data_IF_873221324884
#
_entry.id   IF_873221324884
#
_cell.length_a   1.000
_cell.length_b   1.000
_cell.length_c   1.000
_cell.angle_alpha   90.00
_cell.angle_beta   90.00
_cell.angle_gamma   90.00
#
_symmetry.space_group_name_H-M   'P 1'
#
loop_
_entity.id
_entity.type
_entity.pdbx_description
1 polymer ?
#
# COMPACT_ATOMS: atom_id res chain seq x y z
N UNK A 1 29.47 39.59 6.54
CA UNK A 1 29.41 39.29 5.11
C UNK A 1 29.47 37.42 6.21
N UNK A 2 28.26 37.03 6.60
CA UNK A 2 27.82 35.64 6.89
C UNK A 2 26.62 35.39 6.67
N UNK A 3 25.60 36.48 6.98
CA UNK A 3 23.92 36.05 6.86
C UNK A 3 23.40 36.35 5.25
N UNK A 4 23.89 36.25 4.19
CA UNK A 4 23.90 36.34 2.90
C UNK A 4 23.65 35.20 1.86
N UNK A 5 23.92 34.20 2.57
CA UNK A 5 23.83 33.17 1.64
C UNK A 5 23.12 31.97 1.82
N UNK A 6 21.81 32.43 3.09
CA UNK A 6 20.97 31.67 3.63
C UNK A 6 19.62 31.44 2.39
N UNK A 7 19.93 32.15 1.39
CA UNK A 7 18.53 32.72 0.36
C UNK A 7 18.92 32.17 -1.08
N UNK A 8 19.80 31.19 -1.05
CA UNK A 8 19.71 30.77 -2.87
C UNK A 8 19.96 28.86 -2.36
N UNK A 9 19.40 28.63 -1.61
CA UNK A 9 19.84 26.96 -1.91
C UNK A 9 18.54 26.55 -1.56
N UNK A 10 17.25 27.01 -1.78
CA UNK A 10 15.62 26.97 -1.25
C UNK A 10 15.36 27.27 -2.62
N UNK A 11 15.15 26.34 -3.25
CA UNK A 11 14.70 26.16 -4.89
C UNK A 11 14.78 24.85 -5.53
N UNK A 12 16.08 24.33 -5.64
CA UNK A 12 16.32 22.98 -6.57
C UNK A 12 15.58 21.59 -5.88
N UNK A 13 14.87 21.11 -6.04
CA UNK A 13 13.65 20.04 -5.27
C UNK A 13 12.47 20.59 -5.78
N UNK A 14 12.04 21.15 -7.02
CA UNK A 14 10.84 21.03 -7.30
C UNK A 14 10.23 20.60 -8.22
N UNK A 15 9.08 19.65 -8.54
CA UNK A 15 8.92 18.89 -10.13
C UNK A 15 9.11 18.01 -10.12
N UNK A 16 8.81 16.86 -9.66
CA UNK A 16 8.40 15.77 -11.01
C UNK A 16 6.58 15.44 -11.20
N UNK A 17 6.32 16.63 -11.02
CA UNK A 17 4.27 16.24 -11.81
C UNK A 17 5.29 16.32 -13.24
N UNK A 18 5.73 14.79 -13.59
CA UNK A 18 5.35 14.16 -15.01
C UNK A 18 4.48 14.76 -15.63
N UNK A 19 4.41 15.74 -16.24
CA UNK A 19 3.63 15.84 -17.30
C UNK A 19 2.94 14.53 -18.03
N UNK A 20 1.62 13.93 -17.34
CA UNK A 20 1.04 12.83 -18.45
C UNK A 20 0.91 12.31 -19.39
N UNK A 21 1.64 12.04 -20.21
CA UNK A 21 1.13 11.19 -21.27
C UNK A 21 0.97 10.05 -20.92
N UNK A 22 -0.61 9.92 -21.09
CA UNK A 22 -0.73 8.86 -21.19
C UNK A 22 -0.63 7.60 -22.07
N UNK A 23 0.77 7.06 -22.41
CA UNK A 23 1.27 6.85 -23.43
C UNK A 23 1.77 5.11 -22.85
N UNK A 24 1.40 4.18 -22.06
CA UNK A 24 1.26 3.45 -21.63
C UNK A 24 0.09 2.11 -21.56
N UNK A 25 -0.08 2.17 -23.26
CA UNK A 25 -0.92 1.32 -23.72
C UNK A 25 -0.46 -0.42 -22.57
N UNK A 26 -1.28 -0.60 -21.56
CA UNK A 26 -0.61 -2.10 -21.16
C UNK A 26 -1.40 -2.83 -21.51
N UNK A 27 -0.73 -3.89 -22.73
CA UNK A 27 -1.70 -4.57 -23.28
C UNK A 27 -1.40 -5.87 -22.34
N UNK A 28 -2.36 -6.19 -21.87
CA UNK A 28 -2.70 -7.36 -20.40
C UNK A 28 -2.32 -8.44 -22.13
N UNK A 29 -1.54 -9.36 -21.58
CA UNK A 29 -1.16 -10.61 -22.84
C UNK A 29 -2.78 -11.54 -22.13
N UNK A 30 -3.37 -11.73 -23.50
CA UNK A 30 -4.47 -12.41 -23.39
C UNK A 30 -5.17 -12.95 -22.37
N UNK A 31 -5.28 -12.41 -20.83
CA UNK A 31 -6.36 -13.22 -20.10
C UNK A 31 -7.57 -12.40 -20.20
N UNK A 32 -8.48 -12.65 -20.70
CA UNK A 32 -10.13 -12.30 -20.73
C UNK A 32 -10.20 -11.90 -19.43
N UNK A 33 -10.42 -10.28 -19.04
CA UNK A 33 -10.52 -9.72 -18.09
C UNK A 33 -11.75 -10.53 -17.23
N UNK A 34 -12.48 -11.05 -17.62
CA UNK A 34 -13.28 -11.81 -16.48
C UNK A 34 -13.02 -13.19 -15.80
N UNK A 35 -11.32 -13.49 -16.06
CA UNK A 35 -11.02 -14.72 -14.99
C UNK A 35 -10.56 -14.19 -13.75
N UNK A 36 -9.58 -12.59 -13.98
CA UNK A 36 -9.04 -11.99 -12.76
C UNK A 36 -9.37 -12.56 -10.98
N UNK A 37 -10.68 -12.40 -11.61
CA UNK A 37 -11.57 -12.90 -9.89
C UNK A 37 -11.91 -14.07 -9.67
N UNK A 38 -11.89 -15.10 -10.58
CA UNK A 38 -12.60 -16.42 -10.29
C UNK A 38 -12.03 -17.44 -9.52
N UNK A 39 -10.50 -17.42 -9.28
CA UNK A 39 -9.87 -17.73 -8.09
C UNK A 39 -9.79 -17.39 -6.51
N UNK A 40 -9.93 -18.22 -5.29
CA UNK A 40 -9.98 -17.22 -4.14
C UNK A 40 -8.81 -16.36 -3.99
N UNK A 41 -9.08 -15.82 -2.87
CA UNK A 41 -8.25 -14.53 -2.71
C UNK A 41 -6.66 -14.47 -2.23
N UNK A 42 -6.82 -16.12 -1.45
CA UNK A 42 -5.44 -16.25 -0.76
C UNK A 42 -4.70 -17.00 -2.11
N UNK A 43 -4.76 -16.93 -3.49
CA UNK A 43 -3.73 -17.50 -4.81
C UNK A 43 -3.72 -16.18 -5.27
N UNK A 44 -2.66 -16.28 -5.13
CA UNK A 44 -1.81 -15.08 -5.82
C UNK A 44 -1.79 -15.21 -7.44
N UNK A 45 -2.12 -13.50 -7.96
CA UNK A 45 -2.48 -13.17 -9.61
C UNK A 45 -1.73 -12.51 -9.94
N UNK A 46 -0.24 -12.64 -10.98
CA UNK A 46 0.32 -11.60 -11.44
C UNK A 46 -0.57 -10.34 -11.62
N UNK A 47 -1.06 -10.98 -12.80
CA UNK A 47 -2.24 -9.98 -13.37
C UNK A 47 -3.19 -9.02 -12.69
N UNK A 48 -3.64 -9.59 -11.28
CA UNK A 48 -4.16 -8.96 -10.12
C UNK A 48 -3.27 -7.31 -9.76
N UNK A 49 -1.99 -8.04 -9.67
CA UNK A 49 -1.07 -7.29 -9.23
C UNK A 49 -0.65 -6.06 -10.24
N UNK A 50 -0.27 -6.37 -10.95
CA UNK A 50 -0.36 -5.58 -12.40
C UNK A 50 -1.71 -4.48 -12.39
N UNK A 51 -2.65 -4.75 -12.23
CA UNK A 51 -3.95 -4.29 -12.31
C UNK A 51 -4.15 -3.18 -11.34
N UNK A 52 -3.76 -3.95 -9.86
CA UNK A 52 -3.82 -3.22 -8.54
C UNK A 52 -2.38 -2.13 -8.24
N UNK A 53 -1.39 -1.82 -9.34
CA UNK A 53 -0.21 -1.28 -9.28
C UNK A 53 -0.65 0.04 -10.04
N UNK A 54 -1.42 -0.35 -11.18
CA UNK A 54 -1.95 0.55 -12.56
C UNK A 54 -2.63 1.68 -11.94
N UNK A 55 -3.65 1.20 -10.56
CA UNK A 55 -4.76 1.52 -9.96
C UNK A 55 -3.85 2.69 -8.89
N UNK A 56 -2.87 2.47 -8.46
CA UNK A 56 -1.77 3.17 -7.19
C UNK A 56 -0.85 4.01 -8.21
N UNK A 57 -0.68 4.09 -9.23
CA UNK A 57 -0.04 4.63 -9.26
C UNK A 57 -1.28 6.19 -10.45
N UNK A 58 -2.25 5.56 -11.01
CA UNK A 58 -3.37 6.60 -10.99
C UNK A 58 -3.82 7.56 -10.24
N UNK A 59 -3.84 7.01 -8.60
CA UNK A 59 -4.28 7.17 -7.49
C UNK A 59 -3.34 8.73 -7.16
N UNK A 60 -2.50 8.92 -7.75
CA UNK A 60 -1.08 10.13 -7.19
C UNK A 60 -2.03 11.44 -7.87
N UNK A 61 -3.12 11.43 -8.78
CA UNK A 61 -3.59 12.84 -9.00
C UNK A 61 -3.97 13.61 -8.04
N UNK A 62 -4.50 15.24 -8.10
CA UNK A 62 -5.09 15.75 -7.11
C UNK A 62 -6.66 15.22 -7.30
N UNK A 63 -7.26 14.44 -8.22
CA UNK A 63 -8.42 14.05 -8.11
C UNK A 63 -8.45 12.62 -8.08
N UNK A 64 -9.80 11.81 -8.66
CA UNK A 64 -10.27 10.42 -9.07
C UNK A 64 -10.02 10.04 -10.45
N UNK A 65 -9.95 11.43 -11.45
CA UNK A 65 -10.23 11.10 -12.83
C UNK A 65 -9.21 10.08 -13.32
N UNK A 66 -8.03 10.11 -13.15
CA UNK A 66 -7.02 8.82 -13.39
C UNK A 66 -7.18 7.93 -13.18
N UNK A 67 -8.14 7.51 -11.71
CA UNK A 67 -8.56 6.17 -11.60
C UNK A 67 -9.73 5.66 -12.11
N UNK A 68 -10.56 7.07 -12.25
CA UNK A 68 -12.02 6.33 -13.15
C UNK A 68 -11.27 6.04 -14.50
N UNK A 69 -10.53 6.46 -14.91
CA UNK A 69 -10.19 5.74 -16.64
C UNK A 69 -9.07 4.35 -16.69
N UNK A 70 -8.61 4.09 -15.42
CA UNK A 70 -7.98 2.72 -15.27
C UNK A 70 -9.12 1.47 -15.10
N UNK A 71 -9.92 2.19 -14.03
CA UNK A 71 -11.40 1.50 -13.92
C UNK A 71 -12.21 1.07 -15.02
N UNK A 72 -12.46 2.62 -16.20
CA UNK A 72 -13.25 2.35 -16.89
C UNK A 72 -12.84 1.16 -17.74
N UNK A 73 -10.99 1.41 -18.47
CA UNK A 73 -10.58 -0.04 -19.12
C UNK A 73 -10.75 -0.89 -18.84
N UNK A 74 -11.21 -1.58 -17.55
CA UNK A 74 -11.48 -2.66 -17.01
C UNK A 74 -13.02 -3.58 -16.73
N UNK A 75 -13.62 -2.72 -17.54
CA UNK A 75 -14.98 -2.95 -17.23
C UNK A 75 -15.82 -2.23 -16.25
N UNK A 76 -14.82 -1.00 -15.54
CA UNK A 76 -15.97 -0.51 -13.90
C UNK A 76 -17.06 0.24 -14.88
N UNK A 77 -18.00 0.51 -14.20
CA UNK A 77 -19.06 1.50 -14.63
C UNK A 77 -18.46 2.92 -14.40
N UNK A 78 -17.84 3.94 -14.81
CA UNK A 78 -17.76 5.23 -14.99
C UNK A 78 -18.57 6.27 -13.64
N UNK A 79 -19.78 5.92 -13.64
CA UNK A 79 -20.76 6.88 -12.79
C UNK A 79 -20.90 6.02 -11.22
N UNK A 80 -20.07 5.36 -10.63
CA UNK A 80 -20.11 4.32 -9.74
C UNK A 80 -18.59 5.13 -8.94
N UNK A 81 -17.73 5.78 -9.70
CA UNK A 81 -16.58 6.17 -9.23
C UNK A 81 -16.91 7.10 -7.43
N UNK A 82 -17.01 6.90 -6.46
CA UNK A 82 -17.01 8.10 -5.55
C UNK A 82 -15.61 7.88 -4.67
N UNK A 83 -15.27 8.92 -3.98
CA UNK A 83 -14.66 9.72 -3.39
C UNK A 83 -14.61 10.23 -2.40
N UNK A 84 -16.00 11.06 -2.19
CA UNK A 84 -16.38 12.07 -1.06
C UNK A 84 -15.65 13.16 -1.13
N UNK A 85 -14.74 13.79 -2.08
CA UNK A 85 -13.58 14.97 -1.68
C UNK A 85 -12.51 14.03 -1.26
N UNK A 86 -12.17 12.92 -0.89
CA UNK A 86 -11.23 12.49 -0.16
C UNK A 86 -9.63 12.53 -0.65
N UNK A 87 -9.70 13.28 -1.18
CA UNK A 87 -8.54 13.65 -2.09
C UNK A 87 -8.06 15.17 -1.66
N UNK A 88 -8.99 16.21 -2.07
CA UNK A 88 -9.04 17.27 -1.34
C UNK A 88 -8.80 17.28 0.00
N UNK A 89 -9.70 16.49 1.22
CA UNK A 89 -9.32 16.28 2.35
C UNK A 89 -8.42 15.83 2.80
N UNK A 90 -7.57 14.98 2.79
CA UNK A 90 -6.33 14.31 3.05
C UNK A 90 -5.40 15.31 2.20
N UNK A 91 -4.62 16.23 1.56
CA UNK A 91 -4.30 17.23 1.06
C UNK A 91 -4.13 17.97 1.92
N UNK A 92 -4.92 18.34 3.15
CA UNK A 92 -5.08 19.11 4.00
C UNK A 92 -3.61 18.97 5.09
N UNK A 93 -2.97 20.04 5.73
CA UNK A 93 -2.24 19.59 6.29
C UNK A 93 -2.54 19.22 7.66
N UNK A 94 -1.53 18.31 8.63
CA UNK A 94 -1.39 17.87 9.35
C UNK A 94 -2.85 16.97 9.74
N UNK A 95 -3.88 16.25 8.54
CA UNK A 95 -4.86 15.38 8.84
C UNK A 95 -3.90 13.53 8.56
N UNK A 96 -4.91 13.16 9.59
CA UNK A 96 -4.29 11.88 9.19
C UNK A 96 -5.42 10.86 8.26
N UNK A 97 -6.30 11.66 6.92
CA UNK A 97 -6.63 11.00 6.20
C UNK A 97 -6.14 10.55 4.93
N UNK A 98 -6.64 10.12 4.30
CA UNK A 98 -6.43 9.40 3.11
C UNK A 98 -7.17 9.65 1.83
N UNK A 99 -6.32 10.17 0.28
CA UNK A 99 -7.37 9.98 -0.47
C UNK A 99 -7.90 8.84 -1.22
N UNK A 100 -9.21 8.70 -1.77
CA UNK A 100 -9.13 6.98 -1.89
C UNK A 100 -10.84 7.16 -2.93
N UNK A 101 -11.08 6.05 -3.74
CA UNK A 101 -11.98 6.09 -4.92
C UNK A 101 -12.02 4.56 -4.51
N UNK A 102 -13.66 4.28 -4.29
CA UNK A 102 -14.55 3.09 -4.23
C UNK A 102 -15.29 2.65 -6.42
N UNK A 103 -15.27 2.33 -6.32
CA UNK A 103 -15.44 1.84 -7.48
C UNK A 103 -16.34 -0.05 -7.86
N UNK A 104 -17.59 -0.26 -8.41
CA UNK A 104 -18.33 -1.29 -8.58
C UNK A 104 -18.48 -1.73 -9.92
N UNK A 105 -18.34 -3.28 -10.11
CA UNK A 105 -18.66 -3.83 -11.63
C UNK A 105 -19.30 -5.15 -11.15
N UNK A 106 -20.42 -5.41 -11.96
CA UNK A 106 -20.98 -6.89 -11.88
C UNK A 106 -19.72 -8.30 -12.70
N UNK A 107 -19.91 -9.25 -12.37
CA UNK A 107 -18.98 -10.43 -12.85
C UNK A 107 -19.56 -11.58 -12.27
N UNK A 108 -19.75 -12.61 -13.15
CA UNK A 108 -19.72 -13.84 -13.11
C UNK A 108 -18.82 -15.08 -12.76
N UNK A 109 -18.72 -15.50 -11.74
CA UNK A 109 -17.74 -16.65 -11.10
C UNK A 109 -18.66 -17.97 -11.08
N UNK A 110 -17.88 -18.51 -11.87
CA UNK A 110 -18.40 -20.19 -11.64
C UNK A 110 -19.82 -20.21 -11.59
N UNK A 111 -20.56 -19.54 -12.46
CA UNK A 111 -21.93 -19.34 -12.89
C UNK A 111 -22.19 -18.73 -11.58
N UNK A 112 -21.60 -18.04 -11.02
CA UNK A 112 -22.66 -17.32 -9.54
C UNK A 112 -22.60 -15.43 -9.99
N UNK A 113 -23.17 -14.32 -9.58
CA UNK A 113 -23.24 -13.18 -9.51
C UNK A 113 -22.90 -12.82 -8.71
N UNK A 114 -21.49 -11.53 -8.87
CA UNK A 114 -20.65 -10.79 -7.82
C UNK A 114 -21.27 -9.56 -7.82
N UNK A 115 -20.75 -8.82 -6.96
CA UNK A 115 -20.19 -7.27 -7.48
C UNK A 115 -19.42 -7.16 -6.46
N UNK A 116 -18.28 -6.83 -7.65
CA UNK A 116 -17.04 -6.52 -7.66
C UNK A 116 -16.82 -5.28 -7.17
N UNK A 117 -16.49 -4.49 -5.68
CA UNK A 117 -15.79 -3.10 -5.40
C UNK A 117 -14.47 -3.25 -5.20
N UNK A 118 -13.99 -2.09 -5.82
CA UNK A 118 -12.57 -1.83 -6.05
C UNK A 118 -12.16 -0.60 -5.36
N UNK A 119 -11.46 -1.24 -4.38
CA UNK A 119 -10.86 -0.14 -3.43
C UNK A 119 -9.62 0.67 -3.39
N UNK A 120 -9.17 1.79 -4.14
CA UNK A 120 -7.87 2.40 -4.38
C UNK A 120 -7.48 3.02 -3.37
N UNK A 121 -6.42 3.45 -2.83
CA UNK A 121 -6.47 4.08 -1.67
C UNK A 121 -4.87 4.66 -2.22
N UNK A 122 -5.01 6.24 -1.99
CA UNK A 122 -3.53 7.51 -2.49
C UNK A 122 -3.09 6.91 -1.23
N UNK A 123 -1.40 7.45 -1.67
CA UNK A 123 -0.09 7.55 -0.81
C UNK A 123 -0.10 8.90 -0.85
N UNK A 124 0.62 9.35 -0.44
CA UNK A 124 1.58 10.61 0.12
C UNK A 124 1.54 11.57 -1.16
N UNK A 125 0.39 12.69 -1.13
CA UNK A 125 0.92 13.38 -2.52
C UNK A 125 1.77 14.78 -2.24
N UNK A 126 2.60 15.14 -0.93
CA UNK A 126 3.46 15.94 -0.59
C UNK A 126 4.13 16.04 0.87
N UNK A 127 5.07 16.54 0.74
CA UNK A 127 6.43 16.67 1.88
C UNK A 127 5.46 16.36 3.40
N UNK A 128 4.66 17.08 3.50
CA UNK A 128 4.14 17.23 4.70
C UNK A 128 3.19 16.05 5.37
N UNK A 129 2.82 14.93 4.73
CA UNK A 129 2.45 13.93 5.05
C UNK A 129 3.22 12.84 5.25
N UNK A 130 4.51 12.92 4.95
CA UNK A 130 5.50 12.45 5.47
C UNK A 130 5.82 12.23 6.99
N UNK A 131 5.81 13.14 7.43
CA UNK A 131 5.59 13.59 8.97
C UNK A 131 4.40 12.45 9.84
N UNK A 132 3.36 12.07 9.00
CA UNK A 132 2.06 11.78 9.04
C UNK A 132 2.35 10.03 9.55
N UNK A 133 3.48 9.71 8.32
CA UNK A 133 3.90 8.53 8.68
C UNK A 133 4.58 8.09 10.28
N UNK A 134 5.19 9.57 10.66
CA UNK A 134 5.39 8.70 12.14
C UNK A 134 4.50 9.19 13.09
N UNK A 135 3.38 9.33 12.98
CA UNK A 135 2.35 8.98 13.64
C UNK A 135 1.87 7.69 14.20
N UNK A 136 3.21 6.94 15.14
CA UNK A 136 3.08 5.85 15.08
C UNK A 136 2.39 5.42 16.32
N UNK A 137 2.43 6.19 17.17
CA UNK A 137 1.52 5.96 18.82
C UNK A 137 1.64 7.26 19.34
N UNK A 138 1.64 8.94 18.96
CA UNK A 138 1.44 9.98 19.42
C UNK A 138 0.96 9.99 20.49
N UNK A 139 -0.25 9.58 20.46
CA UNK A 139 -1.41 9.81 21.99
C UNK A 139 -1.05 8.66 22.98
N UNK A 140 -0.39 7.52 22.65
CA UNK A 140 -0.41 6.36 23.45
C UNK A 140 -1.26 5.63 23.82
N UNK A 141 -2.80 5.69 22.76
CA UNK A 141 -3.76 5.37 22.40
C UNK A 141 -4.07 3.75 21.88
N UNK A 142 -3.19 3.23 20.80
CA UNK A 142 -2.41 2.83 20.02
C UNK A 142 -1.46 1.91 20.45
N UNK A 143 -1.11 1.58 21.22
CA UNK A 143 0.25 0.82 21.25
C UNK A 143 1.08 -0.77 20.59
N UNK A 144 -0.08 -0.92 19.47
CA UNK A 144 -0.11 -2.35 19.17
C UNK A 144 -0.54 -1.92 17.66
N UNK A 145 -1.09 -0.79 17.33
CA UNK A 145 -1.02 -0.60 15.88
C UNK A 145 -0.86 1.44 15.53
N UNK A 146 0.05 1.62 14.23
CA UNK A 146 -0.07 2.00 13.83
C UNK A 146 -0.70 3.22 13.65
N UNK A 147 -0.84 4.38 14.90
CA UNK A 147 -2.39 5.36 15.13
C UNK A 147 -2.62 6.09 13.56
N UNK A 148 -1.22 6.86 12.90
CA UNK A 148 -2.13 7.50 11.83
C UNK A 148 -2.89 6.66 11.14
N UNK A 149 -2.22 5.30 10.29
CA UNK A 149 -2.99 4.41 9.56
C UNK A 149 -3.81 4.02 10.47
N UNK A 150 -4.64 3.62 11.27
CA UNK A 150 -5.65 3.14 11.85
C UNK A 150 -6.71 4.37 12.23
N UNK A 151 -6.27 5.30 12.24
CA UNK A 151 -7.41 7.06 11.80
C UNK A 151 -7.81 6.51 10.71
N UNK A 152 -6.81 6.65 9.81
CA UNK A 152 -7.07 6.82 8.65
C UNK A 152 -8.18 5.75 7.63
N UNK A 153 -7.37 4.78 8.48
CA UNK A 153 -8.12 3.57 7.97
C UNK A 153 -9.90 3.26 8.11
N UNK A 154 -10.01 3.68 9.73
CA UNK A 154 -11.27 3.95 9.69
C UNK A 154 -12.08 4.73 9.59
N UNK A 155 -11.46 6.17 9.13
CA UNK A 155 -12.59 7.11 8.52
C UNK A 155 -12.87 6.02 7.29
N UNK A 156 -11.95 5.78 6.44
CA UNK A 156 -12.06 5.23 4.92
C UNK A 156 -13.08 4.06 5.29
N UNK A 157 -13.22 3.04 6.29
CA UNK A 157 -14.40 2.01 6.50
C UNK A 157 -15.31 2.46 7.21
N UNK A 158 -15.83 3.41 7.62
CA UNK A 158 -16.63 4.41 7.42
C UNK A 158 -17.87 4.68 6.13
N UNK A 159 -16.76 5.16 5.07
CA UNK A 159 -17.59 5.90 3.90
C UNK A 159 -17.37 4.45 3.24
N UNK A 160 -16.46 3.31 2.78
CA UNK A 160 -16.58 1.94 2.29
C UNK A 160 -17.97 1.66 2.86
N UNK A 161 -18.18 1.22 4.14
CA UNK A 161 -19.60 0.49 4.92
C UNK A 161 -20.83 1.50 4.26
N UNK A 162 -20.91 2.86 4.25
CA UNK A 162 -22.18 3.42 3.26
C UNK A 162 -21.76 3.00 1.75
N UNK A 163 -21.17 3.44 1.32
CA UNK A 163 -21.24 3.00 -0.32
C UNK A 163 -21.22 1.50 -0.83
N UNK A 164 -20.95 0.64 -0.27
CA UNK A 164 -21.48 -1.06 0.02
C UNK A 164 -22.86 -1.01 0.40
N UNK A 165 -23.77 -0.28 1.64
CA UNK A 165 -24.56 -0.31 1.50
C UNK A 165 -25.72 0.16 0.82
N UNK A 166 -24.95 1.12 0.04
CA UNK A 166 -26.03 1.76 -1.26
C UNK A 166 -26.02 0.80 -2.40
N UNK A 167 -25.30 -0.37 -2.15
CA UNK A 167 -25.19 -0.89 -3.96
C UNK A 167 -26.31 -2.33 -3.42
N UNK A 168 -26.91 -2.09 -2.05
CA UNK A 168 -27.62 -3.44 -1.43
C UNK A 168 -27.02 -4.81 -2.08
N UNK A 169 -25.69 -4.91 -1.92
CA UNK A 169 -25.24 -6.33 -2.04
C UNK A 169 -24.92 -6.94 -1.03
N UNK A 170 -25.85 -8.65 -1.01
CA UNK A 170 -25.31 -9.37 -0.55
C UNK A 170 -24.01 -9.50 0.07
N UNK A 171 -23.25 -9.91 1.04
CA UNK A 171 -22.01 -10.26 1.74
C UNK A 171 -21.29 -11.74 1.22
N UNK A 172 -22.36 -12.36 0.64
CA UNK A 172 -21.98 -13.84 0.13
C UNK A 172 -21.93 -13.55 -1.79
N UNK A 173 -22.14 -12.48 -2.05
CA UNK A 173 -22.26 -12.20 -3.23
C UNK A 173 -21.04 -10.76 -3.66
N UNK A 174 -20.28 -10.48 -2.84
CA UNK A 174 -19.56 -9.58 -2.97
C UNK A 174 -17.78 -9.58 -2.74
N UNK A 175 -17.36 -9.02 -3.68
CA UNK A 175 -16.01 -9.32 -3.56
C UNK A 175 -15.21 -7.97 -3.24
N UNK A 176 -14.20 -8.15 -3.06
CA UNK A 176 -13.41 -6.76 -2.83
C UNK A 176 -11.93 -6.86 -3.33
N UNK A 177 -11.32 -5.91 -4.10
CA UNK A 177 -10.06 -5.21 -4.75
C UNK A 177 -9.36 -4.14 -3.83
N UNK A 178 -8.74 -4.46 -2.82
CA UNK A 178 -8.24 -3.45 -1.92
C UNK A 178 -6.89 -3.27 -2.29
N UNK A 179 -6.24 -2.10 -3.05
CA UNK A 179 -5.20 -1.72 -3.10
C UNK A 179 -4.42 -0.02 -2.48
N UNK A 180 -3.33 0.13 -2.80
CA UNK A 180 -2.58 1.52 -1.86
C UNK A 180 -0.84 0.70 -2.20
N UNK A 181 -0.74 2.20 -2.27
CA UNK A 181 0.86 2.26 -2.33
C UNK A 181 1.56 3.06 -1.29
N UNK A 182 2.37 2.68 -0.34
CA UNK A 182 3.34 4.16 0.26
C UNK A 182 2.19 4.12 1.35
N UNK A 183 2.28 5.17 1.96
CA UNK A 183 1.07 5.22 3.11
C UNK A 183 -0.15 4.77 2.72
N UNK A 184 -0.62 4.53 1.34
CA UNK A 184 -1.99 4.12 1.27
C UNK A 184 -2.06 2.88 1.47
N UNK A 185 -0.65 1.93 0.65
CA UNK A 185 -0.73 0.71 1.27
C UNK A 185 -0.95 0.40 2.63
N UNK A 186 -0.13 1.20 3.77
CA UNK A 186 -0.43 0.90 4.93
C UNK A 186 -2.31 0.88 5.29
N UNK A 187 -2.65 1.44 5.29
CA UNK A 187 -4.07 2.03 5.35
C UNK A 187 -5.03 0.72 4.28
N UNK A 188 -4.51 0.15 3.42
CA UNK A 188 -5.03 -0.97 2.29
C UNK A 188 -4.80 -2.13 3.66
N UNK A 189 -3.18 -2.60 3.74
CA UNK A 189 -3.38 -3.76 4.42
C UNK A 189 -4.09 -3.75 5.76
N UNK A 190 -4.39 -2.69 6.42
CA UNK A 190 -5.21 -2.46 7.87
C UNK A 190 -6.48 -2.56 7.27
N UNK A 191 -7.37 -2.22 6.19
CA UNK A 191 -8.70 -2.13 5.71
C UNK A 191 -8.69 -3.91 5.28
N UNK A 192 -7.70 -4.26 4.34
CA UNK A 192 -7.93 -5.49 4.03
C UNK A 192 -7.96 -6.73 5.39
N UNK A 193 -6.97 -6.63 6.40
CA UNK A 193 -7.08 -7.34 7.62
C UNK A 193 -8.71 -7.45 8.49
N UNK A 194 -8.56 -6.01 8.72
CA UNK A 194 -10.20 -5.80 9.32
C UNK A 194 -11.75 -6.35 8.81
N UNK A 195 -11.53 -6.44 7.58
CA UNK A 195 -12.41 -6.75 6.01
C UNK A 195 -12.15 -8.39 6.83
N UNK A 196 -11.05 -8.75 6.19
CA UNK A 196 -10.86 -10.58 6.74
C UNK A 196 -11.37 -11.12 7.51
N UNK A 197 -11.10 -10.20 9.03
CA UNK A 197 -11.26 -11.03 10.19
C UNK A 197 -12.70 -10.86 10.76
N UNK A 198 -13.48 -9.90 10.23
CA UNK A 198 -14.46 -9.65 10.60
C UNK A 198 -15.71 -9.91 9.72
N UNK A 199 -15.32 -10.47 8.25
CA UNK A 199 -16.09 -11.11 7.54
C UNK A 199 -17.72 -10.40 7.53
N UNK A 200 -17.74 -9.23 8.13
CA UNK A 200 -19.12 -8.78 7.65
C UNK A 200 -19.61 -8.27 6.28
N UNK A 201 -18.74 -7.68 5.29
CA UNK A 201 -18.87 -7.13 4.01
C UNK A 201 -18.60 -8.58 3.09
N UNK A 202 -17.63 -9.31 2.96
CA UNK A 202 -17.49 -10.38 2.70
C UNK A 202 -16.48 -11.53 2.68
N UNK A 203 -16.57 -13.08 2.71
CA UNK A 203 -15.75 -13.92 3.18
C UNK A 203 -14.24 -13.56 3.00
N UNK A 204 -13.25 -13.92 3.63
CA UNK A 204 -11.91 -13.55 3.69
C UNK A 204 -11.47 -14.33 2.33
N UNK A 205 -11.90 -15.19 1.60
CA UNK A 205 -11.41 -15.67 0.06
C UNK A 205 -12.16 -14.76 -1.00
N UNK A 206 -13.04 -13.99 -0.90
CA UNK A 206 -13.30 -12.75 -1.65
C UNK A 206 -12.89 -11.41 -1.09
N UNK A 207 -11.58 -10.96 -0.60
CA UNK A 207 -10.97 -10.69 0.00
C UNK A 207 -9.59 -10.36 -0.96
N UNK A 208 -9.50 -9.51 -2.01
CA UNK A 208 -8.14 -9.29 -2.74
C UNK A 208 -7.05 -8.39 -2.13
N UNK A 209 -6.30 -8.84 -1.50
CA UNK A 209 -5.60 -7.27 -1.09
C UNK A 209 -4.12 -7.14 -1.48
N UNK A 210 -3.59 -6.21 -2.37
CA UNK A 210 -2.54 -6.30 -2.91
C UNK A 210 -2.07 -4.77 -2.81
N UNK A 211 -0.70 -4.44 -2.13
CA UNK A 211 -0.43 -3.58 -1.58
C UNK A 211 1.51 -3.57 -2.17
N UNK A 212 1.60 -2.29 -2.35
CA UNK A 212 2.83 -2.06 -2.80
C UNK A 212 4.00 -0.80 -1.95
N UNK A 213 5.17 -1.24 -1.55
CA UNK A 213 5.77 -0.48 -0.72
C UNK A 213 5.06 -0.32 0.39
N UNK A 214 4.64 -1.33 1.47
CA UNK A 214 4.15 -1.86 2.10
C UNK A 214 4.75 -1.35 3.43
N UNK A 215 4.69 0.18 4.26
CA UNK A 215 5.47 0.33 5.28
C UNK A 215 4.46 -0.73 6.31
N UNK A 216 5.35 -1.02 7.51
CA UNK A 216 4.82 -1.88 9.03
C UNK A 216 4.02 -1.04 9.35
N UNK A 217 2.57 -1.56 9.80
CA UNK A 217 1.74 -1.09 10.33
C UNK A 217 1.31 -1.79 11.73
N UNK A 218 1.56 -2.97 12.27
CA UNK A 218 1.37 -2.84 13.61
C UNK A 218 2.05 -4.20 14.38
N UNK A 219 1.97 -4.34 15.64
CA UNK A 219 2.80 -5.12 16.55
C UNK A 219 1.73 -6.37 16.08
N UNK A 220 2.49 -8.12 15.26
CA UNK A 220 1.36 -9.17 15.11
C UNK A 220 1.59 -10.09 16.14
N UNK A 221 0.70 -10.53 16.95
CA UNK A 221 1.38 -11.60 17.25
C UNK A 221 1.27 -13.04 16.71
N UNK A 222 0.13 -13.38 15.67
CA UNK A 222 -0.57 -14.15 14.63
C UNK A 222 -0.85 -13.34 13.56
N UNK A 223 -0.67 -14.00 12.76
CA UNK A 223 -0.76 -13.55 10.68
C UNK A 223 -1.23 -14.64 10.06
N UNK A 224 -2.50 -14.52 10.13
CA UNK A 224 -3.49 -15.17 9.23
C UNK A 224 -4.19 -15.13 7.99
N UNK A 225 -3.82 -13.71 7.57
CA UNK A 225 -3.90 -13.39 6.25
C UNK A 225 -3.45 -13.48 4.86
N UNK A 226 -3.59 -14.91 4.64
CA UNK A 226 -2.95 -15.55 3.03
C UNK A 226 -3.69 -14.81 1.91
N UNK A 227 -4.54 -13.93 2.36
CA UNK A 227 -4.86 -12.81 1.37
C UNK A 227 -4.69 -11.50 0.66
N UNK A 228 -3.83 -11.27 1.45
CA UNK A 228 -2.98 -9.64 1.61
C UNK A 228 -1.51 -9.84 0.69
N UNK A 229 -1.25 -9.60 -0.43
CA UNK A 229 -0.13 -9.40 -0.86
C UNK A 229 0.52 -8.24 -0.59
N UNK A 230 2.08 -8.27 -0.12
CA UNK A 230 2.43 -7.11 -0.13
C UNK A 230 4.25 -7.02 -0.85
N UNK A 231 4.34 -6.52 -1.58
CA UNK A 231 5.33 -6.47 -2.27
C UNK A 231 6.30 -5.05 -2.06
N UNK A 232 7.76 -5.64 -1.00
CA UNK A 232 8.31 -4.37 -0.26
C UNK A 232 9.76 -4.30 -1.30
N UNK A 233 10.12 -3.46 -1.53
CA UNK A 233 11.34 -3.13 -2.16
C UNK A 233 12.55 -3.47 -0.84
N UNK A 234 13.57 -4.41 -0.72
CA UNK A 234 14.74 -4.31 0.16
C UNK A 234 15.53 -3.31 0.57
N UNK A 235 15.76 -2.66 -0.77
CA UNK A 235 16.15 -1.05 -0.25
C UNK A 235 15.26 0.23 -0.23
N UNK A 236 14.27 -0.08 0.00
CA UNK A 236 12.94 0.82 0.26
C UNK A 236 12.95 0.95 2.22
N UNK A 237 13.23 2.28 2.47
CA UNK A 237 13.36 2.41 3.94
C UNK A 237 11.80 2.25 4.36
N UNK A 238 11.04 2.80 3.99
CA UNK A 238 9.62 3.30 4.22
C UNK A 238 8.47 1.66 4.40
N UNK A 239 9.40 0.93 3.79
CA UNK A 239 8.93 -0.32 3.82
C UNK A 239 9.32 -0.82 5.28
N UNK A 240 10.42 -0.04 5.49
CA UNK A 240 10.76 -0.95 7.14
C UNK A 240 10.77 -0.15 8.55
N UNK A 241 9.98 0.88 7.90
CA UNK A 241 9.37 1.95 9.58
C UNK A 241 7.62 1.43 9.70
N UNK A 242 6.89 1.51 10.99
CA UNK A 242 7.85 1.72 12.15
C UNK A 242 8.93 -0.02 11.93
N UNK A 243 9.81 0.66 13.14
CA UNK A 243 11.11 -1.00 12.58
C UNK A 243 10.79 -1.77 13.42
N UNK A 244 11.05 -3.08 12.96
CA UNK A 244 10.86 -4.17 13.52
C UNK A 244 11.13 -4.39 15.03
N UNK A 245 12.20 -4.09 15.47
CA UNK A 245 13.35 -3.69 16.77
C UNK A 245 12.15 -3.43 17.65
N UNK A 246 11.03 -2.36 17.44
CA UNK A 246 9.87 -2.11 18.27
C UNK A 246 8.82 -3.23 18.04
N UNK A 247 8.22 -3.79 17.33
CA UNK A 247 7.74 -5.35 17.05
C UNK A 247 6.65 -5.36 16.41
N UNK A 248 6.84 -4.16 15.35
CA UNK A 248 6.08 -4.05 14.17
C UNK A 248 6.60 -4.36 13.22
N UNK A 249 5.04 -4.70 12.30
CA UNK A 249 5.12 -5.54 10.71
C UNK A 249 3.93 -5.44 10.36
N UNK A 250 3.65 -6.22 8.97
CA UNK A 250 2.58 -5.76 8.44
C UNK A 250 1.54 -7.14 7.69
N UNK A 251 0.20 -7.37 8.21
CA UNK A 251 -0.66 -8.58 7.63
C UNK A 251 -0.32 -8.90 6.36
N UNK A 252 -0.61 -10.70 6.27
CA UNK A 252 -0.16 -11.17 5.24
C UNK A 252 1.42 -11.70 4.55
N UNK A 253 0.97 -11.68 3.51
CA UNK A 253 2.23 -12.48 2.71
C UNK A 253 3.32 -10.92 2.26
N UNK A 254 4.26 -11.32 2.56
CA UNK A 254 5.26 -10.01 2.31
C UNK A 254 6.45 -10.58 1.44
N UNK A 255 6.79 -10.25 0.53
CA UNK A 255 7.74 -10.89 -0.40
C UNK A 255 8.27 -9.66 -0.73
N UNK A 256 9.72 -9.81 -1.38
CA UNK A 256 10.51 -8.96 -1.93
C UNK A 256 10.34 -8.63 -3.68
N UNK A 257 10.29 -6.97 -4.24
CA UNK A 257 10.21 -7.20 -5.36
C UNK A 257 11.68 -5.73 -5.42
N UNK A 258 12.33 -5.99 -6.24
CA UNK A 258 12.70 -7.35 -7.14
C UNK A 258 13.21 -7.90 -5.80
N UNK A 259 13.54 -9.44 -6.04
CA UNK A 259 14.39 -10.28 -5.42
C UNK A 259 15.53 -9.59 -4.79
N UNK A 260 15.38 -10.06 -3.31
CA UNK A 260 16.64 -9.56 -2.34
C UNK A 260 18.01 -9.87 -3.30
N UNK A 261 18.44 -10.85 -3.78
CA UNK A 261 19.72 -11.62 -4.91
C UNK A 261 19.51 -10.41 -5.97
N UNK A 262 18.76 -9.81 -6.29
CA UNK A 262 18.92 -8.46 -7.67
C UNK A 262 19.06 -7.21 -6.81
N UNK A 263 18.99 -6.89 -5.16
CA UNK A 263 19.41 -6.26 -5.30
C UNK A 263 20.85 -5.52 -4.98
N UNK A 264 21.41 -4.62 -5.55
CA UNK A 264 22.46 -3.79 -5.26
C UNK A 264 22.97 -3.66 -3.92
N UNK A 265 24.60 -4.52 -3.77
CA UNK A 265 24.63 -4.59 -1.75
C UNK A 265 24.75 -3.90 -1.18
N UNK A 266 25.56 -2.70 -2.14
CA UNK A 266 25.87 -0.92 -1.60
C UNK A 266 24.61 -0.21 -1.07
N UNK A 267 23.62 -0.34 -2.17
CA UNK A 267 22.28 0.41 -1.64
C UNK A 267 21.47 -0.21 -0.85
N UNK A 268 21.63 -1.84 -0.66
CA UNK A 268 21.10 -2.59 0.84
C UNK A 268 21.26 -2.13 1.98
N UNK A 269 23.13 -2.12 1.88
CA UNK A 269 23.83 -1.59 2.83
C UNK A 269 23.62 -0.32 3.63
N UNK A 270 23.16 0.50 2.45
CA UNK A 270 23.16 1.69 2.59
C UNK A 270 21.59 2.42 3.51
N UNK A 271 21.20 1.06 3.39
CA UNK A 271 19.73 1.39 3.73
C UNK A 271 19.56 0.83 5.12
N UNK A 272 20.42 -0.64 5.54
CA UNK A 272 20.64 -1.16 7.15
C UNK A 272 21.30 -0.21 7.47
N UNK A 273 22.85 0.92 7.43
CA UNK A 273 23.22 1.52 7.85
C UNK A 273 22.31 2.64 8.12
N UNK A 274 21.10 3.27 7.62
CA UNK A 274 20.48 4.10 7.83
C UNK A 274 19.46 3.78 9.13
N UNK A 275 18.48 2.51 8.71
CA UNK A 275 18.05 1.60 10.30
C UNK A 275 18.84 1.54 11.31
N UNK A 276 20.32 0.94 11.34
CA UNK A 276 20.74 0.89 12.24
C UNK A 276 21.07 2.10 13.45
N UNK A 277 21.22 3.41 12.69
CA UNK A 277 21.46 4.60 13.05
C UNK A 277 20.02 5.04 13.98
N UNK A 278 18.92 4.94 13.15
CA UNK A 278 17.60 4.55 13.71
C UNK A 278 17.59 4.35 14.99
N UNK A 279 17.37 3.05 14.88
CA UNK A 279 17.60 2.51 16.19
C UNK A 279 18.16 2.49 17.43
N UNK A 280 19.75 3.33 16.83
CA UNK A 280 20.31 3.99 18.02
C UNK A 280 19.91 4.86 18.51
N UNK A 281 19.24 6.03 17.81
CA UNK A 281 19.06 7.18 18.05
C UNK A 281 17.45 7.17 19.24
N UNK A 282 16.91 6.07 18.52
CA UNK A 282 15.22 5.77 18.93
C UNK A 282 15.39 4.48 19.04
N UNK A 283 15.73 3.56 20.52
CA UNK A 283 15.49 2.66 21.02
C UNK A 283 14.04 2.10 21.35
N UNK A 284 13.13 3.32 21.35
CA UNK A 284 11.23 3.10 21.31
C UNK A 284 10.85 3.67 20.55
N UNK A 285 9.60 3.66 20.29
CA UNK A 285 8.57 4.40 20.14
C UNK A 285 8.22 5.58 20.30
N UNK A 286 8.99 5.83 21.57
CA UNK A 286 8.29 6.69 22.98
C UNK A 286 9.82 7.98 22.63
N UNK A 287 10.87 7.48 22.37
CA UNK A 287 12.62 7.91 22.05
C UNK A 287 12.04 8.57 20.38
N UNK A 288 11.91 7.40 19.46
CA UNK A 288 11.54 8.34 18.35
C UNK A 288 10.49 9.53 18.26
N UNK A 289 9.43 9.40 19.21
CA UNK A 289 8.35 10.83 19.54
C UNK A 289 8.97 11.61 19.94
N UNK A 290 9.90 11.57 20.99
CA UNK A 290 10.89 12.64 21.63
C UNK A 290 11.35 13.64 20.78
N UNK A 291 12.15 12.80 19.87
CA UNK A 291 13.06 13.20 18.98
C UNK A 291 12.50 13.12 17.37
N UNK A 292 11.07 13.13 17.27
CA UNK A 292 10.46 13.31 15.98
C UNK A 292 10.83 14.18 15.29
N UNK A 293 10.87 15.82 16.00
CA UNK A 293 11.41 16.80 15.33
C UNK A 293 12.82 17.32 15.19
N UNK A 294 13.36 16.78 15.91
CA UNK A 294 15.14 16.54 15.63
C UNK A 294 15.36 15.88 14.72
N UNK A 295 14.72 14.93 14.21
CA UNK A 295 14.60 13.42 13.37
C UNK A 295 14.50 14.58 11.91
N UNK A 296 13.27 15.05 12.04
CA UNK A 296 13.22 15.64 10.66
C UNK A 296 14.29 16.18 9.28
N UNK A 297 15.63 16.56 10.40
CA UNK A 297 17.04 16.67 9.82
C UNK A 297 17.63 15.37 8.66
N UNK A 298 16.87 14.39 9.50
CA UNK A 298 17.39 13.20 8.56
C UNK A 298 16.97 12.81 7.63
N UNK A 299 15.40 13.48 7.16
CA UNK A 299 14.55 13.51 6.05
C UNK A 299 15.68 13.65 4.61
N UNK A 300 16.33 14.44 4.64
CA UNK A 300 17.67 14.44 3.78
C UNK A 300 18.50 13.38 3.88
N UNK A 301 18.64 12.78 5.10
CA UNK A 301 19.55 11.47 4.96
C UNK A 301 19.05 10.21 5.34
N UNK A 302 17.79 9.67 5.24
CA UNK A 302 16.74 9.10 5.43
C UNK A 302 16.91 8.33 3.97
N UNK A 303 16.66 9.40 2.58
CA UNK A 303 16.30 9.41 1.40
C UNK A 303 17.48 9.32 0.51
N UNK A 304 18.56 8.30 0.64
CA UNK A 304 19.44 8.25 -0.24
C UNK A 304 19.27 9.07 -1.46
N UNK A 305 20.27 10.05 -2.05
CA UNK A 305 20.29 10.16 -3.68
C UNK A 305 20.27 9.48 -4.24
N UNK A 306 18.82 9.24 -4.66
CA UNK A 306 19.31 8.07 -5.95
C UNK A 306 17.94 7.10 -5.58
N UNK A 307 17.67 6.95 -4.30
CA UNK A 307 16.58 5.94 -4.07
C UNK A 307 15.03 5.86 -4.05
N UNK A 308 14.46 7.37 -4.30
CA UNK A 308 13.32 7.96 -5.08
C UNK A 308 12.59 7.16 -6.32
N UNK A 309 13.81 6.47 -7.11
CA UNK A 309 13.11 5.99 -7.72
C UNK A 309 12.72 3.97 -7.44
N UNK A 310 12.99 3.73 -6.49
CA UNK A 310 13.20 2.21 -5.70
C UNK A 310 11.88 2.11 -5.03
N UNK A 311 11.67 3.13 -4.47
CA UNK A 311 10.11 3.09 -4.23
C UNK A 311 9.32 3.81 -4.77
N UNK A 312 9.50 4.35 -6.07
CA UNK A 312 7.91 4.92 -7.08
C UNK A 312 6.85 3.69 -7.35
N UNK A 313 5.80 3.54 -7.36
CA UNK A 313 5.25 2.94 -8.56
C UNK A 313 5.63 2.06 -9.83
N UNK A 314 6.32 3.19 -10.42
CA UNK A 314 7.34 2.82 -11.46
C UNK A 314 7.87 1.21 -11.73
N UNK A 315 8.98 1.77 -10.64
CA UNK A 315 10.08 0.35 -10.49
C UNK A 315 9.26 -0.54 -9.85
N UNK A 316 8.35 -0.76 -8.84
CA UNK A 316 7.65 -1.96 -8.91
C UNK A 316 6.73 -2.61 -10.08
N UNK A 317 6.44 -1.56 -10.54
CA UNK A 317 5.71 -2.22 -11.95
C UNK A 317 6.90 -2.86 -13.09
N UNK A 318 7.85 -2.03 -13.72
CA UNK A 318 8.98 -2.65 -13.95
C UNK A 318 9.30 -4.20 -13.58
N UNK A 319 9.43 -4.07 -11.96
CA UNK A 319 9.56 -5.25 -11.40
C UNK A 319 8.73 -6.27 -11.92
N UNK A 320 7.41 -6.08 -11.81
CA UNK A 320 6.43 -7.09 -11.85
C UNK A 320 6.13 -7.43 -12.96
N UNK A 321 6.89 -6.87 -14.18
CA UNK A 321 6.45 -6.82 -15.82
C UNK A 321 8.11 -7.88 -16.49
N UNK A 322 9.47 -7.37 -15.35
CA UNK A 322 10.11 -8.62 -15.73
C UNK A 322 10.41 -9.71 -15.36
N UNK A 323 9.34 -10.09 -14.01
CA UNK A 323 9.65 -10.84 -12.66
C UNK A 323 9.10 -12.37 -13.82
N UNK A 324 9.93 -13.28 -13.66
CA UNK A 324 9.42 -14.87 -14.19
C UNK A 324 8.44 -15.35 -13.59
N UNK A 325 7.21 -15.29 -13.83
CA UNK A 325 5.91 -15.62 -13.42
C UNK A 325 6.24 -16.91 -12.59
N UNK A 326 6.66 -18.09 -12.93
CA UNK A 326 6.73 -19.41 -12.05
C UNK A 326 7.47 -19.26 -10.92
N UNK A 327 8.56 -18.75 -11.02
CA UNK A 327 9.70 -18.26 -9.73
C UNK A 327 8.92 -17.29 -8.62
N UNK A 328 8.12 -16.44 -8.72
CA UNK A 328 7.76 -15.25 -8.40
C UNK A 328 6.75 -16.37 -7.45
N UNK A 329 5.52 -16.91 -8.16
CA UNK A 329 4.61 -17.70 -7.84
C UNK A 329 5.15 -18.12 -6.89
N UNK A 330 5.88 -19.28 -6.84
CA UNK A 330 6.72 -20.19 -6.06
C UNK A 330 6.99 -19.72 -4.93
N UNK A 331 7.65 -18.44 -4.96
CA UNK A 331 8.45 -17.58 -3.91
C UNK A 331 7.31 -17.28 -2.95
N UNK A 332 5.99 -16.88 -3.41
CA UNK A 332 5.14 -16.24 -2.89
C UNK A 332 4.23 -17.40 -1.97
N UNK A 333 3.60 -18.51 -2.41
CA UNK A 333 3.49 -19.89 -2.03
C UNK A 333 4.52 -20.60 -0.88
N UNK A 334 5.64 -20.94 -0.84
CA UNK A 334 6.57 -21.10 0.05
C UNK A 334 6.28 -19.60 1.02
N UNK A 335 6.36 -18.33 0.99
CA UNK A 335 5.92 -17.70 2.17
C UNK A 335 4.10 -17.67 2.86
N UNK A 336 3.52 -18.35 2.03
CA UNK A 336 1.97 -18.28 2.47
C UNK A 336 2.33 -19.80 3.11
N UNK A 337 2.93 -20.71 3.37
CA UNK A 337 3.28 -22.05 4.21
C UNK A 337 4.01 -21.86 4.81
N UNK A 338 4.33 -20.83 5.35
CA UNK A 338 5.45 -20.07 6.91
C UNK A 338 4.07 -19.53 7.48
N UNK A 339 2.87 -19.03 6.69
CA UNK A 339 1.68 -18.16 7.64
C UNK A 339 1.20 -19.49 8.09
N UNK A 340 1.04 -20.76 7.92
CA UNK A 340 0.41 -21.90 8.22
C UNK A 340 0.51 -22.17 9.41
N UNK A 341 -0.06 -22.22 10.76
CA UNK A 341 -0.22 -22.58 11.67
C UNK A 341 0.78 -24.03 11.58
N UNK A 342 2.11 -24.35 12.53
CA UNK A 342 2.43 -25.99 12.55
C UNK A 342 1.58 -26.86 12.60
N UNK A 343 0.90 -27.43 11.82
CA UNK A 343 0.25 -28.51 11.85
C UNK A 343 1.34 -30.00 12.01
N UNK A 344 2.06 -29.62 13.38
CA UNK A 344 2.54 -31.15 13.66
C UNK A 344 1.39 -32.12 13.55
N UNK A 345 0.21 -32.61 13.09
CA UNK A 345 0.02 -34.17 12.95
C UNK A 345 1.28 -35.39 13.23
N UNK A 346 1.03 -35.16 14.89
CA UNK A 346 2.32 -36.61 15.19
C UNK A 346 0.81 -37.72 15.30
#
# INVERSE_FOLDING_TARGET
MIQRVKSVFMVLVILLMASFSLDATIVLADSPQDTLFQQDSTEFNLDLARFSLSLCQAAYGDTSANVEKVLASYGFVNDTVYDSGSYKNSSKLGTDLVGYSFAHKRLVCGGKDFTLVSVVIRGTSGDSEWISNFNINDSGSSPAIHEGFRKAEKSLLVSLNNYVKSLNSDKTDTKFLITGHSRGAAVANLLAADLSQSEQLAAQSNIYGYTFATPNVAKIASNNYLNIFNAVNPADIVTEIPLAKWGYSRYGVTYSLPDISQVNGETLAATQKILSQLETMAPTVQDFYNAKLSLLFLKENLIPAGTANVHAPQAYMKQLTTADPDKLLKVISDLQLKLLPDTNYA
#
